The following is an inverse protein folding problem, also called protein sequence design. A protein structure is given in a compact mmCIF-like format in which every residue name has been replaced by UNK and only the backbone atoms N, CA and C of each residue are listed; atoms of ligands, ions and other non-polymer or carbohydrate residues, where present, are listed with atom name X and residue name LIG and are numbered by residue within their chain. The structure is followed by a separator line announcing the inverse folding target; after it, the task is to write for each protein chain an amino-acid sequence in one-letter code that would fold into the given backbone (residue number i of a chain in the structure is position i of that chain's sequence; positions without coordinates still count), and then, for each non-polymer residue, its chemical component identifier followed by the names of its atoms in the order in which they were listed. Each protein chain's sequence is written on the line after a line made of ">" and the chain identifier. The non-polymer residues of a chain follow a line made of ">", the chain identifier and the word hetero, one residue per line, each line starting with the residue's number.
data_IF_928594879235
#
_entry.id   IF_928594879235
#
_cell.length_a   1.000
_cell.length_b   1.000
_cell.length_c   1.000
_cell.angle_alpha   90.00
_cell.angle_beta   90.00
_cell.angle_gamma   90.00
#
_symmetry.space_group_name_H-M   'P 1'
#
loop_
_entity.id
_entity.type
_entity.pdbx_description
1 polymer ?
#
# COMPACT_ATOMS: atom_id res chain seq x y z
N UNK A 1 38.08 6.78 9.79
CA UNK A 1 37.37 5.63 10.20
C UNK A 1 36.16 6.10 10.16
N UNK A 2 35.68 6.62 12.10
CA UNK A 2 34.26 7.03 12.11
C UNK A 2 33.65 7.76 11.62
N UNK A 3 34.61 9.00 11.26
CA UNK A 3 33.62 10.21 10.36
C UNK A 3 33.80 10.02 8.71
N UNK A 4 34.72 8.81 8.73
CA UNK A 4 34.69 8.08 7.00
C UNK A 4 33.14 7.15 6.88
N UNK A 5 33.10 5.81 7.44
CA UNK A 5 32.02 5.42 7.92
C UNK A 5 30.52 6.75 8.20
N UNK A 6 30.88 7.31 8.79
CA UNK A 6 29.34 8.71 8.72
C UNK A 6 29.17 8.91 7.52
N UNK A 7 30.04 9.47 6.67
CA UNK A 7 29.66 10.01 5.73
C UNK A 7 29.67 8.85 4.36
N UNK A 8 30.43 7.96 4.76
CA UNK A 8 29.59 7.01 3.52
C UNK A 8 28.28 6.67 3.83
N UNK A 9 27.34 6.46 5.49
CA UNK A 9 26.34 6.23 5.55
C UNK A 9 25.57 7.54 5.05
N UNK A 10 25.81 8.99 5.03
CA UNK A 10 25.76 9.76 4.44
C UNK A 10 25.42 9.72 3.05
N UNK A 11 26.21 9.08 2.31
CA UNK A 11 25.76 9.08 0.90
C UNK A 11 25.02 7.83 0.51
N UNK A 12 25.30 7.07 1.08
CA UNK A 12 24.32 5.69 0.99
C UNK A 12 22.91 6.16 1.23
N UNK A 13 22.53 7.02 1.96
CA UNK A 13 21.62 7.90 2.48
C UNK A 13 20.82 8.79 1.56
N UNK A 14 21.86 9.68 0.89
CA UNK A 14 22.23 10.99 0.08
C UNK A 14 21.36 10.04 -1.58
N UNK A 15 21.86 8.96 -2.06
CA UNK A 15 21.90 8.76 -3.01
C UNK A 15 19.86 7.73 -3.42
N UNK A 16 19.17 7.43 -2.16
CA UNK A 16 18.22 7.13 -1.90
C UNK A 16 16.66 7.75 -2.34
N UNK A 17 16.92 8.91 -2.00
CA UNK A 17 15.76 9.95 -1.75
C UNK A 17 16.17 11.48 -2.27
N UNK A 18 15.69 12.23 -3.31
CA UNK A 18 15.80 13.41 -2.98
C UNK A 18 15.68 14.41 -1.81
N UNK A 19 16.35 15.37 -2.27
CA UNK A 19 16.65 15.74 -1.13
C UNK A 19 14.76 16.74 -0.81
N UNK A 20 14.45 16.72 0.45
CA UNK A 20 12.94 17.29 0.14
C UNK A 20 13.39 19.23 0.31
N UNK A 21 12.84 20.06 -0.68
CA UNK A 21 12.90 21.41 -0.22
C UNK A 21 11.84 22.24 -1.09
N UNK A 22 10.40 21.28 -1.42
CA UNK A 22 9.18 21.97 -1.11
C UNK A 22 9.00 22.69 0.25
N UNK A 23 8.03 23.76 0.01
CA UNK A 23 7.26 24.31 1.20
C UNK A 23 6.96 23.94 1.80
N UNK A 24 6.58 24.19 3.12
CA UNK A 24 5.77 23.35 4.30
C UNK A 24 4.45 23.94 4.22
N UNK A 25 3.62 23.65 4.50
CA UNK A 25 2.25 23.75 4.49
C UNK A 25 2.22 25.48 5.63
N UNK A 26 1.27 26.57 4.83
CA UNK A 26 0.87 27.93 5.42
C UNK A 26 -0.48 27.60 5.21
N UNK A 27 -1.27 27.89 6.32
CA UNK A 27 -3.00 28.20 6.53
C UNK A 27 -2.63 29.40 6.20
N UNK A 28 -4.41 29.54 5.61
CA UNK A 28 -4.10 30.85 4.65
C UNK A 28 -4.88 31.99 5.84
N UNK A 29 -3.67 32.94 5.85
CA UNK A 29 -4.05 33.96 7.16
C UNK A 29 -2.89 34.54 5.91
N UNK A 30 -1.81 34.42 5.38
CA UNK A 30 -0.79 35.22 4.73
C UNK A 30 -1.25 35.25 2.63
N UNK A 31 -1.66 36.66 2.54
CA UNK A 31 -1.34 37.03 1.84
C UNK A 31 -0.28 37.40 1.13
N UNK A 32 0.41 36.69 0.24
CA UNK A 32 1.39 37.16 -0.11
C UNK A 32 1.09 37.19 -1.94
N UNK A 33 1.78 37.79 -2.87
CA UNK A 33 2.04 37.87 -4.21
C UNK A 33 2.48 37.20 -4.74
N UNK A 34 1.92 36.39 -5.75
CA UNK A 34 2.55 35.59 -6.69
C UNK A 34 4.03 36.01 -7.69
N UNK A 35 4.86 34.98 -7.00
CA UNK A 35 6.61 35.52 -8.37
C UNK A 35 6.64 34.05 -7.93
N UNK A 36 5.94 33.03 -8.81
CA UNK A 36 6.30 31.51 -8.91
C UNK A 36 6.86 31.55 -10.33
N UNK A 37 8.22 31.49 -10.72
CA UNK A 37 8.80 30.84 -11.75
C UNK A 37 9.10 29.63 -12.23
N UNK A 38 8.64 28.72 -11.08
CA UNK A 38 9.21 27.04 -11.26
C UNK A 38 7.49 26.71 -11.21
N UNK A 39 7.64 25.49 -12.31
CA UNK A 39 6.27 24.69 -12.18
C UNK A 39 6.03 23.87 -11.48
N UNK A 40 6.69 23.52 -10.75
CA UNK A 40 6.40 23.27 -9.15
C UNK A 40 5.49 23.82 -8.12
N UNK A 41 5.91 25.20 -7.73
CA UNK A 41 4.95 26.07 -7.20
C UNK A 41 3.86 26.32 -7.14
N UNK A 42 3.60 25.98 -9.09
CA UNK A 42 2.69 26.46 -9.62
C UNK A 42 1.53 25.05 -8.63
N UNK A 43 1.68 24.42 -9.15
CA UNK A 43 1.53 22.85 -8.87
C UNK A 43 0.74 23.19 -7.22
N UNK A 44 1.70 23.58 -6.37
CA UNK A 44 1.71 23.39 -5.11
C UNK A 44 0.64 24.62 -4.44
N UNK A 45 0.26 25.38 -5.26
CA UNK A 45 -0.35 26.83 -5.16
C UNK A 45 -1.78 26.65 -5.47
N UNK A 46 -2.10 25.56 -6.58
CA UNK A 46 -3.86 25.17 -6.97
C UNK A 46 -4.64 24.93 -6.22
N UNK A 47 -5.71 25.38 -6.32
CA UNK A 47 -7.00 24.87 -5.29
C UNK A 47 -6.92 23.66 -5.84
N UNK A 48 -7.27 22.72 -4.73
CA UNK A 48 -7.21 21.22 -4.56
C UNK A 48 -8.22 20.48 -5.72
N UNK A 49 -9.42 21.57 -6.20
CA UNK A 49 -10.17 21.48 -6.84
C UNK A 49 -9.41 21.16 -8.43
N UNK A 50 -9.10 22.26 -8.58
CA UNK A 50 -8.35 22.06 -10.20
C UNK A 50 -6.96 21.23 -10.13
N UNK A 51 -6.28 20.86 -8.96
CA UNK A 51 -5.05 20.30 -8.60
C UNK A 51 -5.87 18.61 -9.04
N UNK A 52 -6.94 18.40 -8.88
CA UNK A 52 -7.43 16.81 -8.55
C UNK A 52 -7.67 16.47 -9.88
N UNK A 53 -8.56 17.42 -10.61
CA UNK A 53 -9.09 17.40 -12.00
C UNK A 53 -8.10 17.23 -13.05
N UNK A 54 -6.18 18.23 -12.63
CA UNK A 54 -5.38 17.63 -13.45
C UNK A 54 -4.98 16.27 -13.18
N UNK A 55 -4.81 16.17 -12.04
CA UNK A 55 -4.25 14.92 -11.47
C UNK A 55 -5.14 13.36 -12.24
N UNK A 56 -6.55 13.64 -11.90
CA UNK A 56 -7.29 12.69 -13.06
C UNK A 56 -7.12 12.56 -14.07
N UNK A 57 -6.81 13.67 -15.09
CA UNK A 57 -6.32 13.37 -17.02
C UNK A 57 -5.46 13.05 -16.24
N UNK A 58 -4.12 13.51 -16.08
CA UNK A 58 -3.35 13.10 -16.43
C UNK A 58 -3.20 11.18 -16.07
N UNK A 59 -3.94 10.99 -14.76
CA UNK A 59 -3.78 9.34 -14.57
C UNK A 59 -4.57 8.98 -15.44
N UNK A 60 -5.95 9.33 -16.25
CA UNK A 60 -6.38 8.21 -17.36
C UNK A 60 -5.74 8.42 -18.43
N UNK A 61 -4.67 9.16 -18.80
CA UNK A 61 -3.70 8.57 -19.65
C UNK A 61 -2.66 7.78 -19.13
N UNK A 62 -2.14 7.82 -17.95
CA UNK A 62 -1.52 6.34 -17.73
C UNK A 62 -2.02 5.22 -17.44
N UNK A 63 -3.29 5.36 -17.13
CA UNK A 63 -4.01 4.04 -17.16
C UNK A 63 -3.99 3.56 -18.91
N UNK A 64 -4.31 4.21 -19.91
CA UNK A 64 -4.39 3.81 -21.37
C UNK A 64 -3.02 3.67 -21.66
N UNK A 65 -2.28 3.87 -21.21
CA UNK A 65 -0.53 3.72 -21.31
C UNK A 65 -0.46 2.38 -20.96
N UNK A 66 -0.62 2.46 -19.42
CA UNK A 66 -0.13 0.98 -19.01
C UNK A 66 -1.05 -0.39 -19.64
N UNK A 67 -2.85 -0.11 -19.74
CA UNK A 67 -3.36 -1.28 -20.38
C UNK A 67 -2.76 -1.46 -21.96
N UNK A 68 -2.43 -0.25 -22.33
CA UNK A 68 -1.93 -0.80 -23.87
C UNK A 68 -0.53 -1.95 -23.72
N UNK A 69 0.34 -1.20 -22.67
CA UNK A 69 1.50 -2.03 -22.37
C UNK A 69 1.42 -3.49 -21.65
N UNK A 70 0.71 -3.67 -20.88
CA UNK A 70 0.06 -4.75 -20.00
C UNK A 70 -0.96 -5.62 -21.15
N UNK A 71 -1.89 -5.01 -21.50
CA UNK A 71 -3.27 -6.39 -22.02
C UNK A 71 -2.10 -6.25 -23.98
N UNK A 72 -3.14 -5.49 -24.51
CA UNK A 72 -2.93 -4.82 -26.12
C UNK A 72 -1.62 -5.13 -26.53
N UNK A 73 -0.71 -4.83 -26.34
CA UNK A 73 0.86 -5.64 -26.54
C UNK A 73 1.05 -6.50 -26.75
N UNK A 74 0.69 -7.31 -25.74
CA UNK A 74 1.22 -8.91 -25.58
C UNK A 74 -0.35 -9.69 -26.23
N UNK A 75 -1.34 -9.35 -26.82
CA UNK A 75 -2.22 -9.80 -27.68
C UNK A 75 -2.94 -10.42 -26.70
N UNK A 76 -3.76 -9.71 -25.53
CA UNK A 76 -4.19 -10.31 -24.50
C UNK A 76 -4.22 -11.73 -23.70
N UNK A 77 -2.53 -11.94 -23.67
CA UNK A 77 -2.03 -12.97 -22.90
C UNK A 77 -1.59 -12.30 -21.69
N UNK A 78 -1.87 -13.41 -20.60
CA UNK A 78 -1.26 -13.03 -19.60
C UNK A 78 0.18 -13.71 -19.54
N UNK A 79 1.05 -13.01 -18.79
CA UNK A 79 2.41 -13.84 -18.61
C UNK A 79 2.74 -13.87 -17.35
N UNK A 80 2.16 -12.88 -16.04
CA UNK A 80 2.32 -12.66 -14.72
C UNK A 80 0.73 -12.05 -14.42
N UNK A 81 -0.20 -12.95 -13.46
CA UNK A 81 -1.29 -12.80 -13.44
C UNK A 81 -1.72 -11.94 -11.98
N UNK A 82 -0.78 -12.07 -10.85
CA UNK A 82 -0.94 -11.45 -10.34
C UNK A 82 -1.10 -9.87 -9.80
N UNK A 83 -1.94 -9.19 -8.48
CA UNK A 83 -1.69 -8.07 -8.54
C UNK A 83 -0.73 -6.74 -7.99
N UNK A 84 0.85 -7.51 -7.56
CA UNK A 84 1.52 -6.89 -7.40
C UNK A 84 2.30 -6.56 -8.86
N UNK A 85 2.66 -7.66 -9.55
CA UNK A 85 3.54 -7.11 -11.06
C UNK A 85 3.09 -7.26 -12.21
N UNK A 86 1.82 -8.10 -12.03
CA UNK A 86 1.04 -8.77 -13.04
C UNK A 86 -0.38 -8.36 -13.48
N UNK A 87 -1.02 -8.57 -14.34
CA UNK A 87 -2.09 -8.34 -15.35
C UNK A 87 -3.37 -7.49 -14.26
N UNK A 88 -3.42 -8.66 -13.01
CA UNK A 88 -4.49 -7.83 -11.83
C UNK A 88 -4.60 -7.04 -11.35
N UNK A 89 -3.11 -6.17 -11.49
CA UNK A 89 -2.69 -4.85 -11.62
C UNK A 89 -3.35 -3.85 -12.03
N UNK A 90 -3.28 -4.44 -13.71
CA UNK A 90 -4.23 -3.38 -14.94
C UNK A 90 -5.71 -3.56 -14.33
N UNK A 91 -6.08 -4.92 -14.47
CA UNK A 91 -7.59 -4.86 -13.77
C UNK A 91 -7.76 -3.74 -12.66
N UNK A 92 -6.94 -3.73 -11.64
CA UNK A 92 -7.02 -3.14 -10.25
C UNK A 92 -7.46 -1.94 -10.69
N UNK A 93 -6.17 -1.23 -11.34
CA UNK A 93 -6.56 -0.09 -11.93
C UNK A 93 -7.17 0.59 -12.51
N UNK A 94 -8.17 -0.52 -13.42
CA UNK A 94 -9.18 0.22 -14.20
C UNK A 94 -10.37 0.03 -13.68
N UNK A 95 -10.66 -0.93 -12.28
CA UNK A 95 -11.42 -0.84 -11.01
C UNK A 95 -11.61 0.13 -10.62
N UNK A 96 -10.38 0.61 -10.23
CA UNK A 96 -10.16 2.49 -9.59
C UNK A 96 -10.72 3.53 -10.47
N UNK A 97 -9.95 3.26 -11.94
CA UNK A 97 -10.74 3.99 -12.68
C UNK A 97 -12.49 4.23 -13.27
N UNK A 98 -12.89 2.76 -12.58
CA UNK A 98 -14.41 3.19 -12.52
C UNK A 98 -14.86 3.53 -11.59
N UNK A 99 -14.25 3.37 -10.20
CA UNK A 99 -14.97 4.02 -8.90
C UNK A 99 -14.72 5.52 -9.03
N UNK A 100 -13.59 5.92 -9.63
CA UNK A 100 -13.75 7.51 -10.03
C UNK A 100 -15.04 8.17 -10.97
N UNK A 101 -14.63 7.25 -12.13
CA UNK A 101 -15.18 8.02 -13.34
C UNK A 101 -16.58 7.87 -13.98
N UNK A 102 -17.07 6.46 -13.45
CA UNK A 102 -18.31 5.79 -13.60
C UNK A 102 -18.22 4.67 -14.87
N UNK A 103 -17.30 5.19 -16.09
CA UNK A 103 -16.79 4.46 -16.87
C UNK A 103 -17.37 3.00 -16.90
N UNK A 104 -17.87 2.54 -17.15
CA UNK A 104 -18.42 1.16 -17.27
C UNK A 104 -17.94 0.33 -18.63
N UNK A 105 -17.30 0.60 -19.48
CA UNK A 105 -16.01 0.79 -20.37
C UNK A 105 -14.64 0.17 -19.51
N UNK A 106 -14.46 0.51 -18.26
CA UNK A 106 -13.08 -0.14 -17.67
C UNK A 106 -13.57 -0.58 -16.88
N UNK A 107 -14.84 -1.30 -16.34
CA UNK A 107 -15.76 -2.37 -15.27
C UNK A 107 -15.32 -3.29 -16.33
N UNK A 108 -15.88 -3.18 -17.82
CA UNK A 108 -15.82 -4.38 -18.26
C UNK A 108 -14.30 -4.80 -18.63
N UNK A 109 -13.63 -3.92 -19.48
CA UNK A 109 -12.48 -4.44 -19.38
C UNK A 109 -11.53 -5.19 -18.14
N UNK A 110 -12.24 -4.56 -16.96
CA UNK A 110 -11.41 -5.15 -15.47
C UNK A 110 -11.80 -6.91 -15.55
N UNK A 111 -13.12 -6.96 -16.05
CA UNK A 111 -13.47 -8.23 -15.91
C UNK A 111 -13.03 -9.20 -16.90
N UNK A 112 -12.78 -8.78 -18.30
CA UNK A 112 -12.10 -9.26 -19.02
C UNK A 112 -10.60 -9.65 -18.83
N UNK A 113 -9.90 -8.80 -18.27
CA UNK A 113 -8.42 -8.91 -17.52
C UNK A 113 -8.11 -9.80 -16.55
N UNK A 114 -9.66 -10.02 -15.13
CA UNK A 114 -9.39 -10.71 -14.00
C UNK A 114 -10.25 -12.40 -14.66
N UNK A 115 -10.94 -12.45 -15.50
CA UNK A 115 -11.22 -14.03 -16.53
C UNK A 115 -9.60 -14.74 -16.97
N UNK A 116 -9.01 -13.54 -17.66
CA UNK A 116 -7.42 -14.34 -18.43
C UNK A 116 -6.49 -14.64 -17.09
N UNK A 117 -7.08 -13.48 -15.78
CA UNK A 117 -6.27 -13.97 -14.93
C UNK A 117 -6.12 -15.08 -13.78
N UNK A 118 -7.87 -15.62 -14.27
CA UNK A 118 -7.93 -16.37 -13.49
C UNK A 118 -7.92 -18.21 -14.32
N UNK A 119 -7.87 -17.65 -15.31
CA UNK A 119 -7.19 -19.10 -16.72
C UNK A 119 -5.65 -19.02 -15.79
N UNK A 120 -5.12 -17.97 -16.29
CA UNK A 120 -3.67 -18.33 -15.74
C UNK A 120 -3.21 -18.85 -14.69
N UNK A 121 -3.56 -18.42 -13.58
CA UNK A 121 -3.73 -18.64 -12.04
C UNK A 121 -4.08 -19.81 -11.52
N UNK A 122 -4.91 -21.21 -12.36
CA UNK A 122 -5.70 -22.88 -12.15
C UNK A 122 -4.48 -23.38 -11.16
N UNK A 123 -3.35 -23.11 -12.12
CA UNK A 123 -2.37 -24.44 -11.44
C UNK A 123 -1.18 -23.18 -10.46
N UNK A 124 -1.62 -22.27 -10.17
CA UNK A 124 -0.86 -21.30 -9.04
C UNK A 124 -1.21 -21.20 -7.34
N UNK A 125 -0.35 -21.99 -6.40
CA UNK A 125 -0.29 -22.40 -5.19
C UNK A 125 0.26 -21.03 -4.46
N UNK A 126 0.27 -19.84 -4.91
CA UNK A 126 0.13 -18.64 -4.24
C UNK A 126 -1.06 -18.23 -4.28
N UNK A 127 -2.00 -17.87 -2.46
CA UNK A 127 -2.47 -17.66 -1.46
C UNK A 127 -3.25 -16.35 -1.09
N UNK A 128 -2.69 -15.56 -1.80
CA UNK A 128 -2.57 -13.87 -1.17
C UNK A 128 -3.69 -13.19 -2.19
N UNK A 129 -4.08 -11.78 -1.73
CA UNK A 129 -4.61 -10.63 -2.44
C UNK A 129 -3.91 -10.82 -3.41
N UNK A 130 -2.40 -9.73 -2.98
CA UNK A 130 -1.94 -9.15 -3.57
C UNK A 130 -0.22 -10.14 -4.61
N UNK A 131 -0.28 -11.13 -4.35
CA UNK A 131 0.44 -12.25 -4.89
C UNK A 131 0.44 -13.78 -5.88
N UNK A 132 -1.66 -13.85 -5.35
CA UNK A 132 -1.90 -15.25 -5.56
C UNK A 132 -3.00 -15.01 -6.03
N UNK A 133 -4.34 -16.09 -6.15
CA UNK A 133 -5.66 -16.79 -6.89
C UNK A 133 -6.55 -16.12 -5.99
N UNK A 134 -6.51 -15.54 -4.46
CA UNK A 134 -7.37 -15.08 -3.44
C UNK A 134 -7.44 -13.49 -4.54
N UNK A 135 -6.56 -13.00 -4.92
CA UNK A 135 -6.18 -11.58 -5.80
C UNK A 135 -7.63 -11.66 -6.40
N UNK A 136 -7.44 -12.32 -7.34
CA UNK A 136 -7.91 -12.81 -8.99
C UNK A 136 -9.58 -12.93 -8.31
N UNK A 137 -10.03 -13.74 -7.22
CA UNK A 137 -11.22 -14.31 -6.97
C UNK A 137 -11.81 -12.83 -6.41
N UNK A 138 -11.40 -12.32 -5.52
CA UNK A 138 -11.70 -11.18 -4.67
C UNK A 138 -11.99 -9.83 -5.55
N UNK A 139 -10.81 -9.92 -6.55
CA UNK A 139 -11.31 -8.22 -7.85
C UNK A 139 -12.71 -9.11 -8.20
N UNK A 140 -12.23 -10.07 -8.96
CA UNK A 140 -13.22 -10.95 -9.60
C UNK A 140 -14.83 -11.22 -9.24
N UNK A 141 -15.29 -11.33 -7.83
CA UNK A 141 -16.63 -11.16 -7.51
C UNK A 141 -17.20 -9.92 -7.11
N UNK A 142 -15.94 -9.03 -6.45
CA UNK A 142 -16.40 -7.62 -6.43
C UNK A 142 -16.77 -6.22 -7.67
N UNK A 143 -16.10 -7.10 -9.09
CA UNK A 143 -15.89 -6.38 -10.20
C UNK A 143 -17.64 -6.91 -10.95
N UNK A 144 -17.78 -8.06 -10.36
CA UNK A 144 -19.06 -8.47 -11.01
C UNK A 144 -20.12 -8.40 -10.49
N UNK A 145 -20.20 -7.72 -8.95
CA UNK A 145 -20.94 -7.04 -8.24
C UNK A 145 -21.40 -5.71 -8.28
N UNK A 146 -20.34 -5.22 -8.86
CA UNK A 146 -20.69 -3.85 -9.75
C UNK A 146 -21.50 -3.85 -11.10
N UNK A 147 -20.84 -4.89 -11.78
CA UNK A 147 -21.27 -5.06 -12.81
C UNK A 147 -23.00 -5.84 -12.94
N UNK A 148 -23.56 -5.87 -11.73
CA UNK A 148 -24.77 -6.76 -12.10
C UNK A 148 -24.53 -8.05 -12.34
N UNK A 149 -23.81 -8.70 -12.84
CA UNK A 149 -23.67 -10.27 -12.82
C UNK A 149 -23.34 -11.43 -12.03
N UNK A 150 -24.67 -11.37 -11.34
CA UNK A 150 -24.83 -12.40 -10.20
C UNK A 150 -24.25 -13.79 -10.06
N UNK A 151 -24.32 -14.06 -11.51
CA UNK A 151 -23.65 -15.85 -12.06
C UNK A 151 -21.95 -16.07 -11.84
N UNK A 152 -21.50 -14.24 -12.64
CA UNK A 152 -20.06 -14.08 -12.36
C UNK A 152 -19.39 -13.84 -10.87
N UNK A 153 -20.38 -13.56 -10.26
CA UNK A 153 -19.96 -12.85 -8.08
C UNK A 153 -19.66 -14.51 -7.92
N UNK A 154 -20.97 -15.38 -8.00
CA UNK A 154 -20.98 -16.72 -7.11
C UNK A 154 -19.92 -17.51 -7.89
N UNK A 155 -19.98 -17.29 -8.79
CA UNK A 155 -18.04 -18.52 -9.96
C UNK A 155 -16.86 -17.73 -9.55
N UNK A 156 -16.49 -16.64 -8.79
CA UNK A 156 -16.13 -16.08 -8.33
C UNK A 156 -15.80 -16.70 -6.56
N UNK A 157 -16.63 -16.34 -5.74
CA UNK A 157 -16.79 -16.67 -4.41
C UNK A 157 -16.36 -18.10 -3.93
N UNK A 158 -17.09 -19.03 -5.02
CA UNK A 158 -16.73 -20.49 -5.35
C UNK A 158 -15.66 -20.83 -5.57
N UNK A 159 -14.70 -20.34 -6.48
CA UNK A 159 -13.30 -20.40 -6.41
C UNK A 159 -12.35 -19.90 -5.40
N UNK A 160 -13.00 -18.63 -4.69
CA UNK A 160 -12.32 -18.74 -3.40
C UNK A 160 -11.92 -19.04 -2.46
N UNK A 161 -13.57 -19.83 -2.12
CA UNK A 161 -13.71 -21.00 -1.32
C UNK A 161 -13.16 -22.19 -1.51
N UNK A 162 -12.85 -22.38 -2.60
CA UNK A 162 -11.60 -23.68 -3.51
C UNK A 162 -10.36 -23.37 -2.46
N UNK A 163 -9.44 -22.35 -2.18
CA UNK A 163 -8.65 -22.09 -2.00
C UNK A 163 -7.93 -22.86 -0.52
N UNK A 164 -6.93 -23.51 -1.10
CA UNK A 164 -6.46 -24.41 0.70
C UNK A 164 -5.39 -23.74 1.13
N UNK A 165 -5.34 -23.52 2.22
CA UNK A 165 -3.92 -22.93 2.96
C UNK A 165 -3.32 -23.87 3.43
N UNK A 166 -1.89 -23.94 2.69
CA UNK A 166 -0.88 -25.15 3.35
C UNK A 166 -0.17 -25.10 4.73
N UNK A 167 0.10 -25.78 5.44
CA UNK A 167 0.43 -25.58 6.81
C UNK A 167 1.82 -25.29 7.16
N UNK A 168 2.41 -25.27 5.84
CA UNK A 168 3.76 -24.61 5.72
C UNK A 168 3.69 -23.38 5.03
N UNK A 169 2.43 -22.87 5.03
CA UNK A 169 2.55 -20.80 4.68
C UNK A 169 3.01 -20.34 5.07
N UNK A 170 3.54 -19.36 4.77
CA UNK A 170 4.24 -18.22 5.91
C UNK A 170 2.87 -17.31 6.38
N UNK A 171 3.18 -16.56 7.23
CA UNK A 171 2.05 -15.60 8.02
C UNK A 171 1.60 -14.02 7.75
N UNK A 172 3.13 -13.90 6.92
CA UNK A 172 2.99 -12.27 6.39
C UNK A 172 1.76 -11.94 5.15
N UNK A 173 2.23 -11.07 4.69
CA UNK A 173 1.03 -10.32 3.37
C UNK A 173 1.49 -10.70 2.17
N UNK A 174 2.46 -10.59 1.55
CA UNK A 174 2.79 -11.32 -0.03
C UNK A 174 2.67 -12.50 -0.19
N UNK A 175 2.40 -13.47 0.99
CA UNK A 175 2.59 -15.00 0.61
C UNK A 175 1.59 -15.62 1.46
N UNK A 176 1.83 -14.75 2.83
CA UNK A 176 1.42 -15.77 3.95
C UNK A 176 -0.27 -15.87 4.03
N UNK A 177 -0.72 -16.00 5.14
CA UNK A 177 -2.43 -16.33 5.61
C UNK A 177 -2.28 -15.32 6.17
N UNK A 178 -2.30 -13.67 6.44
CA UNK A 178 -2.34 -12.48 6.26
C UNK A 178 -3.02 -11.95 5.55
N UNK A 179 -2.09 -12.35 3.70
CA UNK A 179 -2.29 -12.01 2.68
C UNK A 179 -3.77 -12.48 2.40
N UNK A 180 -4.02 -13.61 3.01
CA UNK A 180 -5.63 -14.86 2.51
C UNK A 180 -6.60 -13.99 3.13
N UNK A 181 -6.10 -13.66 4.68
CA UNK A 181 -7.19 -12.46 5.44
C UNK A 181 -7.46 -11.58 5.13
N UNK A 182 -6.49 -10.57 4.68
CA UNK A 182 -6.86 -9.49 3.40
C UNK A 182 -7.82 -9.63 2.49
N UNK A 183 -7.32 -10.26 1.67
CA UNK A 183 -8.63 -10.87 0.49
C UNK A 183 -10.06 -11.22 1.47
N UNK A 184 -9.95 -12.00 2.37
CA UNK A 184 -11.43 -12.24 2.94
C UNK A 184 -12.35 -11.10 3.59
N UNK A 185 -11.52 -10.28 3.83
CA UNK A 185 -11.81 -9.18 4.55
C UNK A 185 -12.45 -7.95 3.02
N UNK A 186 -11.64 -7.79 2.65
CA UNK A 186 -12.25 -7.36 1.19
C UNK A 186 -13.32 -7.72 0.82
N UNK A 187 -13.36 -9.31 0.49
CA UNK A 187 -14.73 -9.91 0.06
C UNK A 187 -16.05 -8.93 1.27
N UNK A 188 -15.40 -9.23 2.23
CA UNK A 188 -16.31 -8.95 3.50
C UNK A 188 -17.03 -7.74 3.35
N UNK A 189 -15.95 -6.50 3.31
CA UNK A 189 -16.50 -5.05 3.20
C UNK A 189 -17.38 -5.10 2.05
N UNK A 190 -17.10 -5.24 0.65
CA UNK A 190 -17.29 -4.71 -0.08
C UNK A 190 -18.63 -5.78 -0.71
N UNK A 191 -18.83 -6.92 -0.36
CA UNK A 191 -20.14 -7.96 -0.97
C UNK A 191 -20.89 -8.13 0.37
N UNK A 192 -20.47 -8.35 1.69
CA UNK A 192 -21.40 -8.66 2.82
C UNK A 192 -20.70 -9.40 3.74
N UNK A 193 -21.11 -9.70 5.22
CA UNK A 193 -20.35 -10.58 5.73
C UNK A 193 -20.55 -12.23 5.64
N UNK A 194 -21.55 -12.62 4.85
CA UNK A 194 -22.25 -13.62 4.54
C UNK A 194 -21.31 -14.57 3.52
N UNK A 195 -20.50 -13.62 2.95
CA UNK A 195 -19.50 -14.09 1.19
C UNK A 195 -18.37 -14.84 1.87
N UNK A 196 -17.84 -14.95 2.68
CA UNK A 196 -16.87 -15.99 3.47
C UNK A 196 -17.55 -16.52 4.80
N UNK A 197 -17.15 -17.82 4.75
CA UNK A 197 -17.15 -18.08 6.19
C UNK A 197 -16.37 -17.61 7.54
N UNK A 198 -17.22 -17.65 8.65
CA UNK A 198 -16.63 -16.83 9.88
C UNK A 198 -15.74 -17.56 10.64
N UNK A 199 -16.08 -18.70 10.27
CA UNK A 199 -15.74 -19.90 11.26
C UNK A 199 -14.49 -20.48 10.60
N UNK A 200 -14.10 -20.29 9.41
CA UNK A 200 -12.86 -20.00 8.55
C UNK A 200 -11.93 -19.02 8.76
N UNK A 201 -12.18 -17.71 8.72
CA UNK A 201 -11.67 -16.19 9.00
C UNK A 201 -10.97 -16.44 10.46
N UNK A 202 -11.89 -17.00 11.74
CA UNK A 202 -11.11 -17.11 12.90
C UNK A 202 -10.40 -18.06 13.58
N UNK A 203 -10.67 -19.19 12.33
CA UNK A 203 -9.71 -20.46 12.81
C UNK A 203 -8.23 -20.05 11.97
N UNK A 204 -7.92 -18.62 10.42
CA UNK A 204 -6.79 -18.32 10.28
C UNK A 204 -6.46 -17.65 11.34
N UNK A 205 -7.03 -16.71 11.78
CA UNK A 205 -6.69 -15.98 13.23
C UNK A 205 -6.46 -16.84 14.28
N UNK A 206 -6.92 -17.84 14.60
CA UNK A 206 -6.42 -18.64 15.64
C UNK A 206 -4.91 -18.58 15.63
N UNK A 207 -4.63 -19.46 14.22
CA UNK A 207 -3.52 -19.86 13.75
C UNK A 207 -2.20 -19.30 13.86
N UNK A 208 -2.66 -17.83 13.36
CA UNK A 208 -1.71 -16.39 13.41
C UNK A 208 -1.29 -16.28 14.66
N UNK A 209 -2.31 -16.02 15.41
CA UNK A 209 -1.66 -16.66 16.93
C UNK A 209 -0.98 -17.17 17.55
N UNK A 210 -1.38 -17.89 17.52
CA UNK A 210 -1.03 -19.44 18.15
C UNK A 210 0.59 -19.59 17.87
N UNK A 211 1.20 -19.34 16.51
CA UNK A 211 2.28 -19.17 16.14
C UNK A 211 3.44 -17.95 16.04
N UNK A 212 2.03 -17.33 16.50
CA UNK A 212 3.26 -15.63 16.92
C UNK A 212 3.45 -15.35 18.43
N UNK A 213 2.59 -16.55 19.15
CA UNK A 213 3.08 -16.35 20.51
C UNK A 213 3.96 -17.46 20.64
N UNK A 214 3.97 -18.07 20.11
CA UNK A 214 4.75 -19.38 19.82
C UNK A 214 6.43 -18.96 19.99
N UNK A 215 6.72 -18.09 18.68
CA UNK A 215 8.19 -17.23 18.06
C UNK A 215 8.09 -16.27 19.53
N UNK A 216 7.42 -15.59 19.87
CA UNK A 216 7.06 -14.26 20.25
C UNK A 216 7.73 -14.55 22.09
N UNK A 217 7.57 -13.41 22.36
CA UNK A 217 8.15 -13.37 24.09
C UNK A 217 7.88 -12.53 24.86
N UNK A 218 6.78 -12.84 25.58
CA UNK A 218 5.65 -11.91 26.32
C UNK A 218 6.63 -10.58 27.05
N UNK A 219 7.77 -10.94 27.37
CA UNK A 219 8.85 -9.95 27.89
C UNK A 219 9.32 -9.01 27.29
N UNK A 220 8.99 -9.10 25.90
CA UNK A 220 9.60 -8.42 24.79
C UNK A 220 8.69 -8.51 23.69
N UNK A 221 8.22 -8.88 22.70
CA UNK A 221 7.70 -8.58 21.57
C UNK A 221 6.79 -10.11 21.78
N UNK A 222 5.50 -9.84 22.32
CA UNK A 222 4.84 -11.15 22.54
C UNK A 222 4.56 -11.83 21.21
N UNK A 223 4.46 -10.99 19.70
CA UNK A 223 3.64 -11.80 18.47
C UNK A 223 5.09 -11.49 17.66
N UNK A 224 5.68 -12.46 17.47
CA UNK A 224 6.75 -12.66 16.25
C UNK A 224 6.47 -13.66 15.25
N UNK A 225 7.06 -13.40 13.88
CA UNK A 225 6.91 -14.15 12.98
C UNK A 225 8.21 -13.79 11.76
N UNK A 226 8.20 -15.18 11.27
CA UNK A 226 9.63 -15.19 10.00
C UNK A 226 9.08 -15.42 9.05
N UNK A 227 9.66 -14.76 7.76
CA UNK A 227 9.67 -15.39 6.47
C UNK A 227 10.98 -15.28 6.24
N UNK A 228 11.45 -16.23 5.42
CA UNK A 228 13.37 -16.50 4.53
C UNK A 228 14.02 -16.53 5.43
N UNK A 229 14.03 -17.12 6.86
CA UNK A 229 15.08 -16.73 7.52
C UNK A 229 14.82 -15.22 8.23
N UNK A 230 14.01 -14.86 8.16
CA UNK A 230 14.29 -13.51 9.24
C UNK A 230 12.56 -12.49 9.62
N UNK A 231 12.91 -12.33 10.63
CA UNK A 231 12.27 -11.88 11.79
C UNK A 231 11.68 -10.10 11.29
N UNK A 232 10.63 -10.05 9.75
CA UNK A 232 10.47 -8.60 9.47
C UNK A 232 9.71 -7.81 10.15
N UNK A 233 9.79 -6.50 9.95
CA UNK A 233 8.84 -5.92 10.89
C UNK A 233 8.00 -5.13 9.94
N UNK A 234 8.30 -4.81 8.74
CA UNK A 234 7.75 -3.82 7.48
C UNK A 234 6.04 -4.60 6.87
N UNK A 235 5.55 -3.92 6.44
CA UNK A 235 4.55 -4.13 5.65
C UNK A 235 4.10 -5.28 5.35
N UNK A 236 5.10 -5.35 4.37
CA UNK A 236 5.05 -6.67 3.22
C UNK A 236 5.60 -8.02 3.77
N UNK A 237 6.08 -8.31 4.72
CA UNK A 237 6.53 -9.77 5.08
C UNK A 237 6.54 -9.69 6.83
N UNK A 238 6.33 -8.51 7.18
CA UNK A 238 6.71 -8.60 8.92
C UNK A 238 5.27 -7.75 9.65
N UNK A 239 5.81 -8.11 10.67
CA UNK A 239 4.78 -7.33 11.85
C UNK A 239 3.62 -6.11 11.54
N UNK A 240 4.47 -5.48 10.99
CA UNK A 240 3.07 -4.07 10.37
C UNK A 240 2.16 -4.97 9.76
N UNK A 241 2.62 -5.65 8.62
CA UNK A 241 1.38 -6.27 8.03
C UNK A 241 0.45 -7.10 8.59
N UNK A 242 1.54 -8.30 9.49
CA UNK A 242 -0.13 -8.96 10.57
C UNK A 242 -0.66 -8.47 11.53
N UNK A 243 0.23 -7.03 11.96
CA UNK A 243 -0.62 -6.66 13.06
C UNK A 243 -2.01 -5.82 11.81
N UNK A 244 -1.56 -5.14 11.22
CA UNK A 244 -2.55 -4.40 10.08
C UNK A 244 -3.76 -5.64 10.02
N UNK A 245 -3.84 -6.51 9.20
CA UNK A 245 -4.99 -7.49 9.16
C UNK A 245 -5.44 -7.93 10.26
N UNK A 246 -4.44 -8.15 11.32
CA UNK A 246 -5.16 -8.55 12.81
C UNK A 246 -6.38 -7.59 13.00
N UNK A 247 -5.58 -6.15 13.12
CA UNK A 247 -6.49 -4.92 13.52
C UNK A 247 -8.07 -4.64 12.82
N UNK A 248 -8.11 -5.70 11.81
CA UNK A 248 -9.69 -5.60 11.40
C UNK A 248 -10.38 -6.80 11.72
N UNK A 249 -9.78 -7.68 12.45
CA UNK A 249 -10.37 -8.86 12.47
C UNK A 249 -11.47 -8.24 14.00
N UNK A 250 -12.46 -8.97 14.71
CA UNK A 250 -13.05 -9.46 16.23
C UNK A 250 -11.85 -9.96 16.56
N UNK A 251 -11.37 -9.62 17.87
CA UNK A 251 -9.96 -10.10 18.29
C UNK A 251 -10.74 -10.27 19.98
N UNK A 252 -10.26 -11.42 20.76
CA UNK A 252 -10.22 -11.28 22.21
C UNK A 252 -9.59 -10.08 23.03
N UNK A 253 -9.87 -10.45 24.24
CA UNK A 253 -8.96 -9.37 25.05
C UNK A 253 -7.73 -10.07 25.23
N UNK A 254 -6.93 -10.82 25.53
CA UNK A 254 -5.88 -11.14 25.17
C UNK A 254 -4.78 -11.10 23.84
N UNK A 255 -5.72 -11.23 22.83
CA UNK A 255 -5.42 -11.12 21.47
C UNK A 255 -5.02 -9.26 21.08
N UNK A 256 -5.96 -8.90 21.63
CA UNK A 256 -6.18 -7.19 21.21
C UNK A 256 -4.97 -6.83 22.24
N UNK A 257 -4.24 -7.26 23.82
CA UNK A 257 -3.82 -6.57 24.06
C UNK A 257 -1.97 -7.44 23.48
N UNK A 258 -2.30 -8.52 23.08
CA UNK A 258 -1.05 -9.16 22.50
C UNK A 258 -0.75 -7.92 20.86
N UNK A 259 -1.51 -8.14 20.59
CA UNK A 259 -1.68 -6.88 19.17
C UNK A 259 -0.58 -5.32 19.17
N UNK A 260 -1.35 -4.65 20.71
CA UNK A 260 -0.97 -3.65 21.06
C UNK A 260 0.67 -3.46 21.62
N UNK A 261 0.81 -4.50 22.56
CA UNK A 261 2.07 -4.91 23.12
C UNK A 261 3.14 -4.93 22.03
N UNK A 262 2.72 -5.65 20.87
CA UNK A 262 3.52 -5.91 19.41
C UNK A 262 4.26 -4.84 19.39
N UNK A 263 3.05 -4.07 18.60
CA UNK A 263 3.02 -2.69 17.98
C UNK A 263 3.99 -1.50 19.08
N UNK A 264 3.63 -1.42 20.28
CA UNK A 264 4.18 -0.73 21.22
C UNK A 264 5.72 -1.03 21.25
N UNK A 265 6.17 -2.27 21.21
CA UNK A 265 7.70 -2.74 21.07
C UNK A 265 8.30 -2.43 19.92
N UNK A 266 7.24 -2.21 18.89
CA UNK A 266 8.24 -2.11 17.50
C UNK A 266 8.21 0.13 17.26
N UNK A 267 7.28 0.52 18.28
CA UNK A 267 7.46 2.10 18.34
C UNK A 267 8.73 2.41 19.42
N UNK A 268 8.96 1.40 20.61
CA UNK A 268 9.71 1.92 21.51
C UNK A 268 11.64 1.06 21.01
N UNK A 269 11.52 0.33 19.81
CA UNK A 269 12.55 -0.30 18.99
C UNK A 269 12.88 0.48 17.86
N UNK A 270 12.00 1.58 17.31
CA UNK A 270 12.94 2.51 15.87
C UNK A 270 13.87 2.73 16.70
N UNK A 271 15.12 3.35 14.94
CA UNK A 271 16.24 3.95 15.12
C UNK A 271 15.95 5.30 15.96
N UNK A 272 17.09 5.69 16.15
CA UNK A 272 16.76 7.37 16.43
C UNK A 272 16.29 8.36 15.52
N UNK A 273 16.68 8.15 14.43
CA UNK A 273 15.68 8.63 12.99
C UNK A 273 14.14 8.22 13.00
N UNK A 274 13.79 7.75 13.91
CA UNK A 274 12.20 7.51 13.60
C UNK A 274 12.21 6.52 12.76
N UNK A 275 13.07 6.29 12.08
CA UNK A 275 12.86 4.86 11.12
C UNK A 275 12.84 3.53 11.54
N UNK A 276 11.71 2.55 11.56
CA UNK A 276 11.42 1.52 11.82
C UNK A 276 12.92 0.49 11.11
N UNK A 277 13.50 -0.60 11.96
CA UNK A 277 13.89 -1.69 11.62
C UNK A 277 13.47 -2.40 10.04
N UNK A 278 13.93 -2.76 9.23
CA UNK A 278 14.02 -3.86 8.31
C UNK A 278 13.06 -4.84 8.94
N UNK A 279 14.01 -5.32 9.72
CA UNK A 279 14.23 -7.16 10.60
C UNK A 279 14.84 -6.74 12.08
N UNK A 280 14.89 -8.13 12.73
CA UNK A 280 15.43 -8.00 13.85
C UNK A 280 16.46 -7.73 13.95
N UNK A 281 17.69 -7.51 14.87
CA UNK A 281 19.05 -7.51 14.70
C UNK A 281 19.66 -6.43 13.67
N UNK A 282 18.83 -5.83 12.50
CA UNK A 282 19.07 -4.81 11.87
C UNK A 282 19.58 -3.70 12.21
N UNK A 283 20.78 -2.84 11.56
CA UNK A 283 21.38 -2.20 12.02
C UNK A 283 20.98 -0.93 10.89
N UNK A 284 20.65 -1.23 9.86
CA UNK A 284 20.41 -0.51 8.55
C UNK A 284 19.22 0.53 8.74
N UNK A 285 19.60 1.97 9.24
CA UNK A 285 18.88 2.76 9.12
C UNK A 285 18.56 3.19 8.03
N UNK A 286 17.86 3.40 6.51
CA UNK A 286 17.59 3.63 5.44
C UNK A 286 16.76 3.23 4.54
N UNK A 287 15.92 2.70 5.08
CA UNK A 287 14.38 1.99 4.33
C UNK A 287 13.41 3.04 4.56
N UNK A 288 12.74 3.75 4.15
CA UNK A 288 11.57 4.63 3.96
C UNK A 288 10.58 4.19 2.86
N UNK A 289 10.00 2.60 3.32
CA UNK A 289 9.53 2.15 2.22
C UNK A 289 7.89 1.38 3.06
N UNK A 290 6.90 1.01 1.97
CA UNK A 290 5.57 0.53 2.29
C UNK A 290 6.41 -0.79 2.96
N UNK A 291 6.91 -1.85 1.94
CA UNK A 291 7.57 -2.86 2.31
C UNK A 291 8.29 -2.95 3.52
N UNK A 292 9.01 -2.17 3.99
CA UNK A 292 10.02 -2.15 4.53
C UNK A 292 10.48 -0.67 5.40
N UNK A 293 9.92 -0.27 6.61
CA UNK A 293 10.39 0.91 7.40
C UNK A 293 8.99 2.48 7.88
N UNK A 294 9.61 2.93 7.43
CA UNK A 294 8.26 4.40 7.79
C UNK A 294 7.11 3.91 7.62
N UNK A 295 7.17 4.24 6.03
CA UNK A 295 5.63 4.54 5.59
C UNK A 295 4.91 2.89 6.12
N UNK A 296 5.17 1.69 6.14
CA UNK A 296 3.97 0.97 6.14
C UNK A 296 3.93 0.98 7.96
N UNK A 297 4.48 0.99 8.43
CA UNK A 297 4.48 0.74 9.78
C UNK A 297 3.82 2.43 10.14
N UNK A 298 4.01 3.36 9.52
CA UNK A 298 2.75 4.68 9.38
C UNK A 298 1.35 3.98 9.46
N UNK A 299 1.05 3.49 7.81
CA UNK A 299 -0.26 3.17 8.11
C UNK A 299 -0.72 2.27 8.90
N UNK A 300 -0.10 1.43 9.67
CA UNK A 300 -0.83 0.03 10.55
C UNK A 300 -0.77 0.88 11.86
N UNK A 301 -0.21 1.90 12.33
CA UNK A 301 0.20 2.60 13.03
C UNK A 301 -1.19 3.62 13.25
N UNK A 302 -1.12 4.17 12.28
CA UNK A 302 -3.15 4.88 11.80
C UNK A 302 -4.09 4.42 12.03
N UNK A 303 -4.44 2.36 11.68
CA UNK A 303 -5.14 1.98 11.67
C UNK A 303 -5.39 1.60 13.26
N UNK A 304 -4.42 1.27 14.26
CA UNK A 304 -4.06 1.34 15.30
C UNK A 304 -4.69 2.34 16.14
N UNK A 305 -4.39 3.82 16.02
CA UNK A 305 -4.92 5.10 16.54
C UNK A 305 -6.74 4.92 15.94
N UNK A 306 -7.06 4.56 15.02
CA UNK A 306 -8.17 4.37 14.83
C UNK A 306 -8.95 3.29 15.74
N UNK A 307 -8.84 2.07 16.04
CA UNK A 307 -9.23 0.62 16.79
C UNK A 307 -9.13 1.47 18.13
N UNK A 308 -7.74 1.64 18.47
CA UNK A 308 -7.43 1.63 20.24
C UNK A 308 -8.05 3.26 21.02
N UNK A 309 -8.13 4.19 19.66
CA UNK A 309 -8.34 5.50 20.47
C UNK A 309 -7.16 6.31 21.15
N UNK A 310 -5.87 5.18 21.16
CA UNK A 310 -4.97 5.83 21.89
C UNK A 310 -4.08 6.99 21.69
N UNK A 311 -4.07 8.21 22.10
CA UNK A 311 -2.73 9.40 21.85
C UNK A 311 -1.59 8.54 21.45
N UNK A 312 -0.78 7.92 21.36
CA UNK A 312 0.58 6.88 21.70
C UNK A 312 0.57 6.76 20.48
N UNK A 313 -0.63 5.88 20.01
CA UNK A 313 -0.65 5.73 18.55
C UNK A 313 -0.87 6.31 17.35
N UNK A 314 -1.25 7.53 17.87
CA UNK A 314 -1.68 8.72 16.69
C UNK A 314 -0.24 9.71 16.20
N UNK A 315 0.29 9.66 17.41
CA UNK A 315 1.86 10.54 17.76
C UNK A 315 2.87 9.77 17.28
N UNK A 316 2.91 8.36 17.63
CA UNK A 316 4.13 7.40 16.48
C UNK A 316 3.31 7.16 15.20
N UNK A 317 2.33 7.91 15.04
CA UNK A 317 2.06 7.99 13.54
C UNK A 317 1.99 9.04 12.68
N UNK A 318 2.23 10.10 13.54
CA UNK A 318 2.67 10.95 12.92
C UNK A 318 4.03 11.58 12.78
N UNK A 319 5.03 11.09 14.00
CA UNK A 319 5.76 10.93 14.23
C UNK A 319 7.02 10.11 13.15
N UNK A 320 6.11 9.00 12.46
CA UNK A 320 6.18 8.42 11.09
C UNK A 320 6.10 9.19 10.13
N UNK A 321 4.81 9.71 10.04
CA UNK A 321 4.64 10.84 8.97
C UNK A 321 5.73 12.08 8.75
N UNK A 322 6.25 12.71 9.56
CA UNK A 322 7.87 13.31 9.32
C UNK A 322 8.55 12.67 8.73
N UNK A 323 9.15 11.42 9.27
CA UNK A 323 10.27 10.47 8.70
C UNK A 323 9.91 10.36 7.18
N UNK A 324 8.94 10.15 6.83
CA UNK A 324 8.51 10.29 5.24
C UNK A 324 8.66 11.38 4.43
N UNK A 325 7.96 12.54 5.25
CA UNK A 325 8.09 13.90 4.38
C UNK A 325 9.44 14.26 4.78
N UNK A 326 10.99 14.18 5.12
CA UNK A 326 11.98 14.05 5.23
C UNK A 326 12.81 13.26 4.48
N UNK A 327 12.44 11.63 4.45
CA UNK A 327 13.06 10.94 3.38
C UNK A 327 12.34 9.60 2.55
N UNK A 328 11.04 10.30 2.73
CA UNK A 328 10.41 9.10 1.25
C UNK A 328 10.18 10.09 0.33
N UNK A 329 10.92 10.73 -0.25
CA UNK A 329 11.11 11.31 -1.53
C UNK A 329 12.01 10.31 -2.42
N UNK A 330 11.21 9.11 -2.34
CA UNK A 330 12.51 8.28 -2.93
C UNK A 330 12.73 8.51 -4.48
N UNK A 331 13.67 8.08 -4.90
CA UNK A 331 14.46 7.87 -6.36
C UNK A 331 13.52 6.67 -7.10
N UNK A 332 12.84 6.52 -6.97
CA UNK A 332 11.89 5.41 -7.32
C UNK A 332 10.17 5.45 -7.38
N UNK A 333 9.33 5.38 -8.23
CA UNK A 333 7.96 5.58 -8.46
C UNK A 333 7.06 5.05 -7.68
N UNK A 334 6.90 3.88 -7.79
CA UNK A 334 5.81 3.11 -7.36
C UNK A 334 5.06 3.04 -5.98
N UNK A 335 3.96 1.77 -5.69
CA UNK A 335 3.50 1.89 -5.00
C UNK A 335 4.72 1.11 -3.57
N UNK A 336 5.24 0.22 -3.77
CA UNK A 336 5.90 -1.23 -2.95
C UNK A 336 7.00 -0.18 -1.99
N UNK A 337 7.44 0.93 -2.93
CA UNK A 337 8.94 1.34 -2.20
C UNK A 337 8.94 2.48 -3.07
N UNK A 338 8.21 3.05 -3.69
CA UNK A 338 8.40 4.83 -3.98
C UNK A 338 7.52 5.29 -3.86
N UNK A 339 7.70 7.12 -4.63
CA UNK A 339 6.74 8.06 -3.95
C UNK A 339 5.59 7.58 -3.94
N UNK A 340 4.84 7.17 -4.91
CA UNK A 340 3.80 6.69 -5.30
C UNK A 340 2.76 6.37 -3.92
N UNK A 341 3.38 5.36 -3.43
CA UNK A 341 3.60 4.67 -1.92
C UNK A 341 3.48 5.80 -0.61
N UNK A 342 4.70 5.71 -1.06
CA UNK A 342 4.67 7.20 0.51
C UNK A 342 3.36 7.79 0.52
N UNK A 343 3.13 8.88 -0.21
CA UNK A 343 1.98 9.58 -0.75
C UNK A 343 0.55 9.23 0.39
N UNK A 344 0.50 7.87 0.33
CA UNK A 344 -0.44 7.38 1.02
C UNK A 344 -0.33 7.22 2.76
N UNK A 345 0.83 7.71 2.97
CA UNK A 345 1.07 7.77 4.84
C UNK A 345 0.32 9.55 4.69
N UNK A 346 0.41 10.14 4.09
CA UNK A 346 -0.33 11.87 3.94
C UNK A 346 -1.80 11.65 4.29
N UNK A 347 -1.79 10.93 3.43
CA UNK A 347 -3.44 10.39 3.48
C UNK A 347 -4.28 10.45 4.07
N UNK A 348 -3.64 9.14 4.57
CA UNK A 348 -3.89 8.26 5.68
C UNK A 348 -4.10 9.10 7.21
N UNK A 349 -2.86 9.78 7.14
CA UNK A 349 -2.59 10.93 8.53
C UNK A 349 -3.80 11.92 8.33
N UNK A 350 -4.05 12.32 6.99
CA UNK A 350 -5.25 13.39 6.88
C UNK A 350 -6.41 12.36 7.12
N UNK A 351 -7.09 11.31 6.95
CA UNK A 351 -7.81 10.72 7.32
C UNK A 351 -7.86 10.55 8.45
N UNK A 352 -6.99 10.17 9.36
CA UNK A 352 -6.91 10.20 11.08
C UNK A 352 -7.13 11.13 12.01
N UNK A 353 -6.72 12.67 11.35
CA UNK A 353 -6.67 13.89 12.19
C UNK A 353 -7.22 14.69 11.53
N UNK A 354 -7.56 15.47 10.45
CA UNK A 354 -7.93 15.68 9.84
C UNK A 354 -6.98 17.24 9.17
N UNK A 355 -6.38 17.01 9.76
CA UNK A 355 -4.90 18.48 9.50
C UNK A 355 -5.19 18.75 7.91
N UNK A 356 -5.20 19.52 7.73
CA UNK A 356 -4.70 20.25 6.18
C UNK A 356 -3.34 19.88 5.84
N UNK A 357 -2.45 20.45 6.32
CA UNK A 357 -1.12 19.64 6.44
C UNK A 357 -0.66 18.41 5.52
N UNK A 358 -1.51 17.30 6.31
CA UNK A 358 -1.01 15.93 5.35
C UNK A 358 -1.89 15.93 4.27
N UNK A 359 -2.78 16.53 4.01
CA UNK A 359 -3.52 16.93 2.20
C UNK A 359 -2.15 17.47 1.97
N UNK A 360 -1.89 18.48 2.06
CA UNK A 360 -0.78 19.63 1.71
C UNK A 360 0.43 18.43 1.61
N UNK A 361 1.03 17.72 2.03
CA UNK A 361 2.26 17.02 2.26
C UNK A 361 2.02 15.60 1.15
N UNK A 362 0.38 15.36 0.78
CA UNK A 362 0.29 14.11 0.06
C UNK A 362 -0.01 15.17 -1.52
N UNK A 363 0.14 15.96 -1.58
CA UNK A 363 -0.66 17.01 -2.64
C UNK A 363 0.69 17.41 -3.28
N UNK A 364 1.95 17.19 -2.69
CA UNK A 364 2.90 18.24 -2.72
C UNK A 364 3.96 16.70 -3.82
N UNK A 365 3.89 15.49 -3.37
CA UNK A 365 4.20 14.49 -3.99
C UNK A 365 3.65 13.91 -4.65
N UNK A 366 2.30 13.74 -4.90
CA UNK A 366 2.08 14.10 -6.31
C UNK A 366 2.33 15.12 -7.39
N UNK A 367 2.67 16.30 -6.77
CA UNK A 367 2.81 17.30 -7.61
C UNK A 367 4.61 17.07 -8.22
N UNK A 368 5.41 16.55 -7.32
CA UNK A 368 6.13 15.91 -7.56
C UNK A 368 6.46 15.27 -9.00
N UNK A 369 5.87 14.20 -8.41
CA UNK A 369 5.43 12.91 -9.61
C UNK A 369 4.76 13.37 -10.44
N UNK A 370 4.08 14.19 -11.09
CA UNK A 370 3.59 15.12 -11.94
C UNK A 370 4.20 15.84 -13.13
N UNK A 371 5.20 16.39 -11.99
CA UNK A 371 6.05 17.61 -12.86
C UNK A 371 7.96 16.84 -13.14
N UNK A 372 7.95 16.29 -12.00
CA UNK A 372 9.23 16.09 -12.49
C UNK A 372 9.54 13.92 -13.01
N UNK A 373 8.65 13.25 -12.64
CA UNK A 373 8.75 11.51 -12.94
C UNK A 373 9.18 10.83 -13.94
N UNK A 374 8.11 11.88 -15.11
CA UNK A 374 8.74 11.47 -16.77
C UNK A 374 10.33 11.77 -17.24
N UNK A 375 10.38 12.78 -16.68
CA UNK A 375 12.15 13.23 -17.02
C UNK A 375 13.22 12.90 -16.41
N UNK A 376 12.77 12.49 -14.60
CA UNK A 376 14.17 11.71 -13.82
C UNK A 376 14.55 10.25 -14.22
N UNK A 377 13.01 9.36 -15.11
CA UNK A 377 12.80 8.27 -15.28
C UNK A 377 13.78 8.07 -16.85
N UNK A 378 13.47 9.05 -17.23
CA UNK A 378 14.27 8.86 -18.52
C UNK A 378 15.48 9.00 -18.37
N UNK A 379 16.03 10.01 -17.79
CA UNK A 379 17.41 10.35 -17.65
C UNK A 379 18.10 9.41 -16.70
N UNK A 380 17.40 8.49 -15.98
CA UNK A 380 17.88 6.76 -15.14
C UNK A 380 18.09 7.56 -13.37
N UNK A 381 17.66 8.86 -13.13
CA UNK A 381 17.75 9.42 -11.42
C UNK A 381 16.42 8.93 -11.00
N UNK A 382 15.18 8.38 -11.34
CA UNK A 382 14.50 7.58 -11.27
C UNK A 382 14.32 6.21 -11.31
N UNK A 383 14.48 5.37 -10.60
CA UNK A 383 13.54 4.08 -10.93
C UNK A 383 12.44 4.16 -11.49
N UNK A 384 11.98 3.13 -12.67
CA UNK A 384 10.73 3.15 -13.40
C UNK A 384 10.26 2.43 -12.66
N UNK A 385 10.59 1.30 -11.95
CA UNK A 385 10.29 -0.39 -11.58
C UNK A 385 10.61 -1.23 -12.75
N UNK A 386 11.28 -2.51 -11.85
CA UNK A 386 11.35 -3.66 -12.74
C UNK A 386 10.48 -3.97 -13.48
N UNK A 387 8.95 -4.01 -13.17
CA UNK A 387 8.11 -4.14 -14.41
C UNK A 387 7.53 -2.91 -14.75
N UNK A 388 7.52 -1.53 -15.57
CA UNK A 388 7.67 -0.43 -15.14
C UNK A 388 5.84 -0.23 -15.16
N UNK A 389 5.05 -1.10 -16.01
CA UNK A 389 3.70 -0.54 -15.98
C UNK A 389 3.08 -1.38 -14.45
N UNK A 390 3.64 -2.46 -13.65
CA UNK A 390 3.15 -3.05 -12.61
C UNK A 390 2.35 -1.72 -11.81
N UNK A 391 1.27 -2.32 -10.79
CA UNK A 391 0.93 -1.63 -9.83
C UNK A 391 1.58 -1.35 -8.69
N UNK A 392 2.71 -2.30 -8.11
CA UNK A 392 3.40 -2.32 -6.92
C UNK A 392 5.03 -1.76 -7.73
N UNK A 393 5.44 -1.88 -8.83
CA UNK A 393 6.46 -1.07 -8.81
C UNK A 393 6.50 0.17 -9.85
N UNK A 394 5.53 0.26 -10.75
CA UNK A 394 5.95 1.03 -11.85
C UNK A 394 4.94 1.84 -12.03
N UNK A 395 4.35 3.20 -13.27
CA UNK A 395 3.68 3.62 -13.46
C UNK A 395 2.42 3.51 -13.18
N UNK A 396 1.70 2.36 -13.21
CA UNK A 396 0.26 1.41 -13.12
C UNK A 396 -0.10 1.96 -11.49
N UNK A 397 0.81 2.13 -10.27
CA UNK A 397 0.68 2.30 -8.69
C UNK A 397 0.49 4.31 -9.12
N UNK A 398 1.20 5.06 -9.75
CA UNK A 398 1.45 6.41 -9.72
C UNK A 398 -0.19 6.52 -10.17
N UNK A 399 -0.32 5.91 -11.18
CA UNK A 399 -2.23 6.12 -12.32
C UNK A 399 -3.59 6.06 -11.11
N UNK A 400 -3.15 5.00 -10.10
CA UNK A 400 -4.15 4.43 -9.51
C UNK A 400 -3.91 5.72 -7.86
N UNK A 401 -2.86 6.42 -7.57
CA UNK A 401 -2.72 7.22 -6.33
C UNK A 401 -3.17 8.60 -6.62
N UNK A 402 -3.28 8.87 -8.20
CA UNK A 402 -3.61 9.72 -8.73
C UNK A 402 -4.98 10.00 -8.52
N UNK A 403 -5.63 8.84 -9.00
CA UNK A 403 -6.85 8.71 -8.96
C UNK A 403 -7.76 8.39 -7.92
N UNK A 404 -6.83 8.11 -6.70
CA UNK A 404 -7.35 7.79 -5.08
C UNK A 404 -7.26 9.91 -4.29
N UNK A 405 -6.85 10.46 -5.55
CA UNK A 405 -6.19 11.78 -4.60
C UNK A 405 -7.34 12.86 -4.92
N UNK A 406 -8.48 12.11 -5.86
CA UNK A 406 -9.73 12.71 -6.81
C UNK A 406 -10.87 12.80 -5.26
N UNK A 407 -10.51 11.62 -4.20
CA UNK A 407 -11.30 11.95 -3.09
C UNK A 407 -10.32 11.57 -2.16
N UNK A 408 -9.56 12.52 -1.47
CA UNK A 408 -8.60 12.09 -0.32
C UNK A 408 -8.84 11.36 1.00
N UNK A 409 -10.65 11.49 1.40
CA UNK A 409 -11.08 11.18 2.80
C UNK A 409 -11.43 9.61 2.47
N UNK A 410 -11.32 9.39 1.10
CA UNK A 410 -11.85 7.30 0.53
C UNK A 410 -10.98 7.01 0.33
N UNK A 411 -8.97 7.43 -0.05
CA UNK A 411 -8.23 6.89 -0.45
C UNK A 411 -7.56 5.89 0.34
N UNK A 412 -6.86 5.03 0.00
CA UNK A 412 -6.67 3.94 0.75
C UNK A 412 -6.24 2.67 -0.38
N UNK A 413 -4.36 2.51 0.33
CA UNK A 413 -3.27 2.02 0.21
C UNK A 413 -3.96 0.10 -0.80
N UNK A 414 -3.56 0.47 -2.04
CA UNK A 414 -4.00 -0.84 -2.37
C UNK A 414 -3.26 -1.68 -2.08
N UNK A 415 -4.55 -3.01 -1.64
CA UNK A 415 -3.90 -4.22 -1.02
C UNK A 415 -3.40 -4.23 0.56
N UNK A 416 -3.79 -2.99 1.23
CA UNK A 416 -3.02 -2.90 2.49
C UNK A 416 -4.33 -2.27 3.40
N UNK A 417 -4.81 -1.05 3.02
CA UNK A 417 -6.11 -0.30 3.95
C UNK A 417 -7.17 -0.80 3.38
N UNK A 418 -8.28 -1.14 4.48
CA UNK A 418 -9.15 -1.48 3.95
C UNK A 418 -10.41 -0.42 4.73
#
# INVERSE_FOLDING_TARGET
>A
RERERERERERVMGDRFFRNEMPEFVPEEAGGEETASDSLKKLLSLPYRSFSEKLQRYALGLKDKVVCETWERFGKRVKEYNLYTGVLGTACLLFKSYQVTKNENDLKLCLEIVEACDVASRDSERVTFICGKAGVCALGAVAAKHFGDDQLQERYLTRFHEIRLPNDLPYELLHGRAGYLWASLFLIKHIGKDCVSSARVRSVVEEIFRAGRQMGNRGKCPLMYEWHGKKYWGAAHGLAGIMNVLLHMELEEDEIQDVKDTLSYMILNRFPSGIYPSSEGNESDRLVHWCHGASGVALTLVKAAQVFRTQAFVEAAMEAGEVVWNRGLLKRVGICHGISGNTYVFLSLYRLTGKPEYLYRAKAFASFLLNKSEKLISEGEMHGGDRPFSLFEGIGGMAYMFLDMNDPTGALFPGYEL
#
